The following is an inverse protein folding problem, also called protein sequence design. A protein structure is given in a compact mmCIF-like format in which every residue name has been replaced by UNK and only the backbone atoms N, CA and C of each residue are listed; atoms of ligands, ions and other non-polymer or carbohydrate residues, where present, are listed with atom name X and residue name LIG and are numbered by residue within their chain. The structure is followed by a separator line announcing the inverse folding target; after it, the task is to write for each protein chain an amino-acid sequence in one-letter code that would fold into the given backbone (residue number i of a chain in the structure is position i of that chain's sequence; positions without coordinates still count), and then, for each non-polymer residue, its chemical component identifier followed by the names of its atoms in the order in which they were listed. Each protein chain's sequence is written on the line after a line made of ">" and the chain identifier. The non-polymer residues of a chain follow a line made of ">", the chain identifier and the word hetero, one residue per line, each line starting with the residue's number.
data_IF_855772748547
#
_entry.id   IF_855772748547
#
_cell.length_a   1.000
_cell.length_b   1.000
_cell.length_c   1.000
_cell.angle_alpha   90.00
_cell.angle_beta   90.00
_cell.angle_gamma   90.00
#
_symmetry.space_group_name_H-M   'P 1'
#
loop_
_entity.id
_entity.type
_entity.pdbx_description
1 polymer ?
#
# COMPACT_ATOMS: atom_id res chain seq x y z
N UNK A 1 -11.45 -44.17 33.03
CA UNK A 1 -12.62 -43.15 32.58
C UNK A 1 -11.66 -42.17 31.69
N UNK A 2 -12.28 -42.59 30.14
CA UNK A 2 -10.94 -41.22 29.17
C UNK A 2 -11.03 -40.45 29.15
N UNK A 3 -9.95 -39.51 28.87
CA UNK A 3 -9.69 -38.17 28.75
C UNK A 3 -9.91 -37.61 27.31
N UNK A 4 -10.86 -36.71 26.88
CA UNK A 4 -11.05 -36.38 26.19
C UNK A 4 -9.86 -35.65 25.64
N UNK A 5 -9.61 -35.94 24.52
CA UNK A 5 -8.42 -35.04 23.49
C UNK A 5 -9.09 -34.19 23.05
N UNK A 6 -8.09 -32.71 23.21
CA UNK A 6 -8.44 -31.84 22.57
C UNK A 6 -8.11 -31.76 21.11
N UNK A 7 -9.01 -32.15 20.14
CA UNK A 7 -8.41 -31.82 18.81
C UNK A 7 -7.71 -30.54 18.23
N UNK A 8 -6.69 -30.56 17.41
CA UNK A 8 -5.98 -29.77 17.02
C UNK A 8 -7.03 -28.88 16.27
N UNK A 9 -6.85 -27.36 16.21
CA UNK A 9 -7.89 -26.36 15.26
C UNK A 9 -6.76 -26.83 13.94
N UNK A 10 -7.09 -26.86 13.20
CA UNK A 10 -6.59 -27.16 11.64
C UNK A 10 -6.55 -25.90 11.06
N UNK A 11 -4.79 -25.28 10.33
CA UNK A 11 -4.36 -23.90 10.63
C UNK A 11 -4.95 -23.48 9.37
N UNK A 12 -5.54 -24.32 8.44
CA UNK A 12 -6.35 -23.85 7.12
C UNK A 12 -7.66 -23.55 7.12
N UNK A 13 -8.34 -23.63 8.21
CA UNK A 13 -9.81 -22.89 7.85
C UNK A 13 -9.60 -21.53 7.74
N UNK A 14 -10.76 -21.03 6.61
CA UNK A 14 -10.32 -19.91 6.32
C UNK A 14 -10.77 -18.61 7.49
N UNK A 15 -11.14 -17.83 8.67
CA UNK A 15 -11.51 -17.20 9.46
C UNK A 15 -12.34 -16.23 8.71
N UNK A 16 -13.75 -16.76 8.78
CA UNK A 16 -15.00 -15.54 8.76
C UNK A 16 -14.65 -14.52 9.19
N UNK A 17 -14.04 -13.43 9.22
CA UNK A 17 -14.00 -12.29 9.20
C UNK A 17 -15.47 -11.55 9.11
N UNK A 18 -16.46 -11.93 9.70
CA UNK A 18 -17.83 -11.12 9.37
C UNK A 18 -17.70 -10.01 9.79
N UNK A 19 -17.80 -8.65 8.84
CA UNK A 19 -17.79 -7.33 9.56
C UNK A 19 -19.11 -6.81 9.56
N UNK A 20 -19.96 -6.76 10.49
CA UNK A 20 -21.32 -6.71 10.91
C UNK A 20 -22.32 -5.44 10.01
N UNK A 21 -21.29 -4.33 9.56
CA UNK A 21 -22.18 -3.82 8.82
C UNK A 21 -22.02 -3.66 7.22
N UNK A 22 -21.05 -4.78 6.60
CA UNK A 22 -20.83 -5.11 5.76
C UNK A 22 -21.89 -6.52 5.18
N UNK A 23 -22.28 -5.87 4.42
CA UNK A 23 -23.26 -7.04 3.25
C UNK A 23 -22.63 -7.38 2.10
N UNK A 24 -21.42 -8.55 2.41
CA UNK A 24 -21.02 -9.17 0.92
C UNK A 24 -22.00 -9.65 0.54
N UNK A 25 -21.75 -9.32 -1.24
CA UNK A 25 -22.61 -9.96 -2.09
C UNK A 25 -22.46 -11.07 -2.32
N UNK A 26 -23.50 -11.91 -2.83
CA UNK A 26 -23.69 -13.49 -3.07
C UNK A 26 -22.68 -14.11 -3.80
N UNK A 27 -22.08 -14.90 -3.65
CA UNK A 27 -20.92 -15.48 -3.79
C UNK A 27 -19.42 -14.66 -3.97
N UNK A 28 -19.60 -14.06 -3.09
CA UNK A 28 -18.00 -13.40 -2.11
C UNK A 28 -18.39 -13.32 -0.68
N UNK A 29 -16.86 -13.57 -0.32
CA UNK A 29 -16.25 -13.79 1.23
C UNK A 29 -15.24 -12.56 1.25
N UNK A 30 -15.10 -11.83 2.46
CA UNK A 30 -13.94 -11.14 3.33
C UNK A 30 -13.10 -12.33 3.82
N UNK A 31 -11.84 -12.00 3.07
CA UNK A 31 -10.89 -12.59 4.04
C UNK A 31 -9.34 -11.31 4.10
N UNK A 32 -9.14 -11.83 5.70
CA UNK A 32 -8.37 -10.29 6.46
C UNK A 32 -7.08 -10.54 5.32
N UNK A 33 -6.64 -9.50 4.79
CA UNK A 33 -5.35 -9.44 4.35
C UNK A 33 -4.27 -9.62 5.74
N UNK A 34 -2.84 -10.56 4.92
CA UNK A 34 -2.00 -10.62 5.87
C UNK A 34 -0.79 -9.26 6.00
N UNK A 35 -0.99 -8.38 4.96
CA UNK A 35 -0.47 -7.04 5.93
C UNK A 35 -1.18 -6.01 5.89
N UNK A 36 -1.72 -5.91 7.27
CA UNK A 36 -2.43 -5.08 7.86
C UNK A 36 -1.66 -4.04 7.94
N UNK A 37 -1.63 -2.41 7.73
CA UNK A 37 -1.01 -1.76 8.15
C UNK A 37 -1.59 -0.85 9.73
N UNK A 38 -0.85 -0.15 9.95
CA UNK A 38 -0.94 0.89 11.18
C UNK A 38 -2.08 1.99 11.51
N UNK A 39 -2.90 2.00 10.71
CA UNK A 39 -4.09 2.99 9.75
C UNK A 39 -4.92 2.27 9.67
N UNK A 40 -4.97 1.23 8.88
CA UNK A 40 -5.98 0.72 8.18
C UNK A 40 -6.32 -0.72 8.56
N UNK A 41 -7.57 -1.50 8.40
CA UNK A 41 -7.72 -3.08 8.19
C UNK A 41 -8.18 -2.98 6.89
N UNK A 42 -7.37 -4.14 6.44
CA UNK A 42 -7.29 -4.78 5.08
C UNK A 42 -8.13 -5.95 4.84
N UNK A 43 -8.74 -5.77 3.58
CA UNK A 43 -9.38 -7.08 3.60
C UNK A 43 -9.21 -7.30 2.45
N UNK A 44 -9.59 -8.51 1.61
CA UNK A 44 -9.84 -9.30 0.13
C UNK A 44 -11.11 -9.63 0.16
N UNK A 45 -11.43 -9.21 -0.72
CA UNK A 45 -12.97 -9.52 -1.20
C UNK A 45 -12.86 -10.43 -2.41
N UNK A 46 -13.17 -11.76 -2.42
CA UNK A 46 -12.67 -12.97 -2.95
C UNK A 46 -14.22 -13.43 -3.55
N UNK A 47 -14.58 -14.47 -4.36
CA UNK A 47 -15.15 -15.35 -4.81
C UNK A 47 -15.09 -16.60 -4.19
N UNK A 48 -16.15 -16.53 -3.68
CA UNK A 48 -16.52 -18.12 -3.00
C UNK A 48 -15.56 -19.35 -3.27
N UNK A 49 -16.48 -19.34 -4.97
CA UNK A 49 -16.13 -20.55 -5.74
C UNK A 49 -13.98 -20.49 -5.88
N UNK A 50 -13.48 -19.25 -5.51
CA UNK A 50 -11.89 -19.44 -5.68
C UNK A 50 -11.54 -19.54 -4.37
N UNK A 51 -12.13 -19.31 -3.07
CA UNK A 51 -11.53 -20.07 -1.91
C UNK A 51 -12.11 -21.33 -1.64
N UNK A 52 -12.92 -22.44 -2.49
CA UNK A 52 -13.07 -23.62 -2.88
C UNK A 52 -12.13 -24.39 -3.28
N UNK A 53 -11.53 -23.29 -4.37
CA UNK A 53 -10.26 -24.08 -5.40
C UNK A 53 -9.45 -24.07 -4.25
N UNK A 54 -9.04 -23.14 -3.66
CA UNK A 54 -8.02 -22.44 -2.82
C UNK A 54 -7.83 -24.20 -1.78
N UNK A 55 -8.97 -24.07 -1.10
CA UNK A 55 -8.80 -24.90 -0.14
C UNK A 55 -8.95 -26.45 -0.27
N UNK A 56 -9.99 -26.91 -1.38
CA UNK A 56 -10.38 -28.02 -1.52
C UNK A 56 -9.97 -28.61 -2.66
N UNK A 57 -8.77 -27.48 -3.70
CA UNK A 57 -8.30 -27.98 -4.77
C UNK A 57 -9.47 -28.15 -6.11
N UNK A 58 -8.87 -27.87 -7.26
CA UNK A 58 -9.19 -28.35 -8.96
C UNK A 58 -8.44 -29.35 -9.80
N UNK A 59 -9.41 -30.31 -10.37
CA UNK A 59 -8.76 -31.31 -11.06
C UNK A 59 -8.40 -30.31 -12.81
N UNK A 60 -7.08 -30.52 -12.77
CA UNK A 60 -6.68 -30.21 -14.18
C UNK A 60 -5.62 -31.46 -14.86
N UNK A 61 -6.39 -32.07 -15.98
CA UNK A 61 -5.24 -32.78 -16.35
C UNK A 61 -4.91 -33.75 -15.57
N UNK A 62 -6.24 -34.38 -14.50
CA UNK A 62 -6.03 -35.38 -13.28
C UNK A 62 -4.66 -35.04 -12.16
N UNK A 63 -4.43 -33.28 -12.26
CA UNK A 63 -3.57 -33.21 -11.35
C UNK A 63 -4.47 -32.42 -10.25
N UNK A 64 -4.46 -32.68 -9.05
CA UNK A 64 -4.90 -31.90 -8.13
C UNK A 64 -3.72 -30.53 -7.55
N UNK A 65 -4.51 -29.25 -8.49
CA UNK A 65 -3.97 -28.49 -8.39
C UNK A 65 -4.92 -27.57 -7.01
N UNK A 66 -4.53 -26.45 -6.25
CA UNK A 66 -4.81 -25.35 -4.82
C UNK A 66 -4.25 -24.21 -5.55
N UNK A 67 -5.09 -23.52 -6.87
CA UNK A 67 -5.01 -22.39 -6.83
C UNK A 67 -5.05 -21.47 -5.63
N UNK A 68 -4.18 -20.21 -5.82
CA UNK A 68 -4.36 -19.04 -4.74
C UNK A 68 -5.43 -18.54 -5.21
N UNK A 69 -6.57 -18.26 -4.38
CA UNK A 69 -7.75 -17.15 -4.74
C UNK A 69 -7.15 -15.94 -4.81
N UNK A 70 -7.80 -15.49 -6.25
CA UNK A 70 -7.59 -14.03 -6.06
C UNK A 70 -8.20 -13.29 -5.76
N UNK A 71 -7.76 -11.99 -5.21
CA UNK A 71 -8.69 -10.96 -4.90
C UNK A 71 -9.18 -10.28 -6.06
N UNK A 72 -10.74 -10.01 -5.68
CA UNK A 72 -11.01 -8.73 -6.81
C UNK A 72 -11.21 -7.81 -6.58
N UNK A 73 -10.83 -7.21 -5.51
CA UNK A 73 -10.96 -5.88 -4.73
C UNK A 73 -9.99 -5.84 -2.99
N UNK A 74 -9.78 -4.71 -2.83
CA UNK A 74 -9.12 -4.46 -1.49
C UNK A 74 -10.12 -3.10 -0.83
N UNK A 75 -10.59 -4.25 0.32
CA UNK A 75 -11.70 -3.17 1.06
C UNK A 75 -10.09 -2.97 2.21
N UNK A 76 -10.57 -1.62 2.70
CA UNK A 76 -9.99 -0.93 3.08
C UNK A 76 -10.85 -0.07 4.02
N UNK A 77 -11.16 -0.53 5.87
CA UNK A 77 -11.02 0.14 6.61
C UNK A 77 -10.29 1.03 7.75
N UNK A 78 -10.69 2.68 7.61
CA UNK A 78 -9.33 3.09 8.49
C UNK A 78 -9.74 2.57 10.19
N UNK A 79 -8.80 2.49 10.55
CA UNK A 79 -8.94 2.44 12.57
C UNK A 79 -9.20 3.73 12.96
N UNK A 80 -9.13 4.86 12.58
CA UNK A 80 -9.21 6.33 12.69
C UNK A 80 -10.71 6.19 13.50
N UNK A 81 -11.10 6.53 13.98
CA UNK A 81 -12.80 7.25 14.45
C UNK A 81 -12.77 8.67 13.86
N UNK A 82 -13.67 9.12 13.10
CA UNK A 82 -13.77 10.36 13.12
C UNK A 82 -15.24 10.50 13.90
N UNK A 83 -14.99 11.58 14.38
CA UNK A 83 -15.97 12.84 15.54
C UNK A 83 -17.04 13.36 14.61
N UNK A 84 -17.04 13.60 13.60
CA UNK A 84 -17.95 13.92 12.19
C UNK A 84 -17.63 13.70 10.99
N UNK A 85 -18.76 13.36 9.62
CA UNK A 85 -18.77 13.35 8.55
C UNK A 85 -17.57 13.98 7.69
N UNK A 86 -17.78 15.30 8.43
CA UNK A 86 -16.95 16.75 7.64
C UNK A 86 -15.39 16.06 8.04
N UNK A 87 -15.13 15.71 8.90
CA UNK A 87 -13.76 15.38 9.30
C UNK A 87 -12.77 13.91 8.42
N UNK A 88 -14.19 12.74 7.70
CA UNK A 88 -13.87 12.18 7.28
C UNK A 88 -14.03 12.52 5.99
N UNK A 89 -14.71 13.48 5.30
CA UNK A 89 -14.82 14.24 3.99
C UNK A 89 -13.57 15.22 3.88
N UNK A 90 -12.67 15.62 4.93
CA UNK A 90 -10.86 15.96 4.71
C UNK A 90 -10.28 15.02 4.19
N UNK A 91 -10.27 13.96 4.88
CA UNK A 91 -9.25 12.86 4.53
C UNK A 91 -9.52 12.14 3.34
N UNK A 92 -10.65 12.05 2.67
CA UNK A 92 -11.30 11.63 0.99
C UNK A 92 -10.60 12.76 0.24
N UNK A 93 -10.78 14.15 0.17
CA UNK A 93 -9.61 15.11 -0.23
C UNK A 93 -8.82 15.05 -0.38
N UNK A 94 -7.80 14.56 0.83
CA UNK A 94 -6.13 14.37 0.62
C UNK A 94 -5.92 13.46 -0.36
N UNK A 95 -7.04 12.34 -0.93
CA UNK A 95 -7.18 10.87 -1.99
C UNK A 95 -7.50 11.38 -2.83
N UNK A 96 -8.19 12.37 -2.73
CA UNK A 96 -8.54 13.10 -4.68
C UNK A 96 -7.27 13.97 -4.92
N UNK A 97 -6.87 14.86 -3.91
CA UNK A 97 -5.57 15.58 -4.36
C UNK A 97 -4.27 14.69 -5.02
N UNK A 98 -3.98 13.64 -4.25
CA UNK A 98 -3.31 12.34 -4.77
C UNK A 98 -3.80 11.43 -6.39
N UNK A 99 -4.93 11.81 -6.71
CA UNK A 99 -5.75 11.19 -7.82
C UNK A 99 -5.45 12.09 -8.63
N UNK A 100 -5.84 13.57 -8.36
CA UNK A 100 -5.60 14.45 -9.48
C UNK A 100 -4.26 14.28 -10.00
N UNK A 101 -3.43 14.42 -9.52
CA UNK A 101 -1.72 14.00 -10.12
C UNK A 101 -1.38 12.96 -10.59
N UNK A 102 -1.53 11.79 -9.66
CA UNK A 102 -1.18 10.18 -9.95
C UNK A 102 -2.25 9.88 -11.57
N UNK A 103 -3.18 9.94 -11.19
CA UNK A 103 -4.41 9.60 -12.51
C UNK A 103 -4.80 7.76 -11.78
N UNK A 104 -5.35 7.26 -12.26
CA UNK A 104 -5.49 6.04 -11.98
C UNK A 104 -4.57 5.50 -11.94
N UNK A 105 -3.66 5.65 -13.17
CA UNK A 105 -2.81 4.89 -13.95
C UNK A 105 -1.70 4.51 -13.29
N UNK A 106 -1.53 5.36 -11.95
CA UNK A 106 -0.40 5.21 -11.39
C UNK A 106 -0.66 4.88 -9.92
N UNK A 107 -2.31 5.13 -9.11
CA UNK A 107 -2.72 4.92 -7.74
C UNK A 107 -3.28 4.00 -8.28
N UNK A 108 -3.98 2.73 -7.66
CA UNK A 108 -5.12 1.78 -7.34
C UNK A 108 -5.90 2.65 -7.28
N UNK A 109 -7.05 2.47 -8.13
CA UNK A 109 -8.17 3.37 -7.69
C UNK A 109 -9.10 2.78 -6.70
N UNK A 110 -9.49 3.84 -5.66
CA UNK A 110 -10.23 3.16 -5.19
C UNK A 110 -11.76 4.33 -4.93
N UNK A 111 -12.82 3.49 -4.33
CA UNK A 111 -14.12 4.04 -3.84
C UNK A 111 -14.10 4.44 -2.58
N UNK A 112 -13.90 5.85 -2.08
CA UNK A 112 -13.80 6.02 -0.82
C UNK A 112 -15.46 6.22 -0.18
N UNK A 113 -15.72 5.70 1.06
CA UNK A 113 -17.51 5.98 1.36
C UNK A 113 -17.16 5.72 2.90
N UNK A 114 -18.51 6.45 3.37
CA UNK A 114 -18.36 6.27 4.83
C UNK A 114 -19.31 6.00 5.82
N UNK A 115 -19.36 5.03 6.72
CA UNK A 115 -20.26 4.24 7.54
C UNK A 115 -20.24 4.77 8.82
N UNK A 116 -21.37 5.06 8.83
CA UNK A 116 -22.02 5.24 10.36
C UNK A 116 -22.15 3.69 11.65
N UNK A 117 -21.09 3.38 12.17
CA UNK A 117 -21.38 2.34 13.07
C UNK A 117 -21.62 2.24 14.33
N UNK A 118 -22.72 2.11 14.77
CA UNK A 118 -23.54 1.79 16.15
C UNK A 118 -23.03 0.48 17.13
N UNK A 119 -22.08 0.61 18.35
CA UNK A 119 -21.93 -0.48 18.94
C UNK A 119 -22.02 -0.24 20.26
N UNK A 120 -22.75 -1.19 20.81
CA UNK A 120 -23.33 -1.04 22.39
C UNK A 120 -23.71 0.87 22.71
N UNK A 121 -24.09 1.31 21.84
CA UNK A 121 -24.58 2.85 21.75
C UNK A 121 -23.99 3.66 21.59
N UNK A 122 -22.98 3.37 21.12
CA UNK A 122 -21.87 4.30 20.79
C UNK A 122 -21.98 4.47 19.59
N UNK A 123 -21.88 5.99 18.53
CA UNK A 123 -21.87 5.94 17.26
C UNK A 123 -20.60 6.11 16.87
N UNK A 124 -20.18 5.57 16.13
CA UNK A 124 -18.83 5.98 15.32
C UNK A 124 -18.89 5.84 13.89
N UNK A 125 -18.13 7.13 13.36
CA UNK A 125 -17.70 7.05 11.85
C UNK A 125 -16.88 6.29 11.57
N UNK A 126 -16.73 5.77 10.53
CA UNK A 126 -15.60 5.26 10.24
C UNK A 126 -15.42 5.53 8.30
N UNK A 127 -14.50 5.97 8.01
CA UNK A 127 -13.81 5.73 6.45
C UNK A 127 -13.29 4.49 6.20
N UNK A 128 -13.93 4.23 5.15
CA UNK A 128 -13.71 2.96 4.18
C UNK A 128 -13.41 3.07 2.74
N UNK A 129 -12.56 2.20 2.43
CA UNK A 129 -12.23 2.47 0.84
C UNK A 129 -12.47 0.78 -0.07
N UNK A 130 -12.89 1.00 -0.63
CA UNK A 130 -12.89 0.13 -2.24
C UNK A 130 -11.95 0.44 -2.88
N UNK A 131 -10.34 -0.54 -2.75
CA UNK A 131 -9.96 -0.16 -3.90
C UNK A 131 -9.50 -1.55 -4.77
N UNK A 132 -9.17 -1.55 -5.99
CA UNK A 132 -8.80 -1.91 -6.87
C UNK A 132 -7.39 -3.08 -6.27
N UNK A 133 -7.47 -4.31 -6.77
CA UNK A 133 -6.68 -5.27 -6.40
C UNK A 133 -5.79 -5.41 -7.16
N UNK A 134 -4.49 -4.80 -7.40
CA UNK A 134 -3.11 -4.42 -8.25
C UNK A 134 -2.49 -5.70 -7.95
N UNK A 135 -2.46 -7.38 -8.75
CA UNK A 135 -1.81 -8.10 -9.17
C UNK A 135 -0.53 -7.92 -9.25
N UNK A 136 0.66 -8.21 -8.87
CA UNK A 136 2.27 -7.73 -8.76
C UNK A 136 3.01 -8.43 -7.58
N UNK A 137 3.87 -7.53 -7.99
CA UNK A 137 5.44 -7.81 -6.95
C UNK A 137 5.44 -6.40 -6.56
N UNK A 138 5.67 -6.79 -5.31
CA UNK A 138 6.48 -5.59 -4.47
C UNK A 138 8.15 -4.56 -4.97
N UNK A 139 7.97 -3.39 -5.43
CA UNK A 139 8.96 -2.84 -5.64
C UNK A 139 9.36 -2.16 -3.99
N UNK A 140 10.03 -2.78 -3.58
CA UNK A 140 11.07 -2.26 -2.26
C UNK A 140 11.77 -1.40 -2.46
N UNK A 141 11.73 0.10 -2.47
CA UNK A 141 12.85 0.88 -2.84
C UNK A 141 14.21 0.70 -1.63
N UNK A 142 14.40 0.21 -0.45
CA UNK A 142 15.54 0.39 0.21
C UNK A 142 16.24 -0.55 -0.28
N UNK A 143 15.83 -1.67 -1.00
CA UNK A 143 16.78 -2.91 -1.07
C UNK A 143 17.24 -2.97 -2.96
N UNK A 144 16.82 -2.00 -3.28
CA UNK A 144 17.35 -1.26 -4.69
C UNK A 144 18.79 -1.84 -4.89
N UNK A 145 19.60 -2.58 -5.09
CA UNK A 145 21.12 -3.09 -5.42
C UNK A 145 21.00 -3.52 -6.68
N UNK A 146 22.28 -3.40 -7.35
CA UNK A 146 23.21 -4.19 -8.66
C UNK A 146 22.65 -3.21 -9.98
N UNK A 147 23.45 -3.30 -11.01
CA UNK A 147 23.33 -2.89 -12.31
C UNK A 147 21.88 -3.57 -12.43
N UNK A 148 21.43 -4.43 -12.32
CA UNK A 148 19.52 -4.90 -12.81
C UNK A 148 19.06 -5.44 -12.04
N UNK A 149 18.65 -3.74 -11.63
CA UNK A 149 17.65 -3.80 -10.07
C UNK A 149 16.01 -3.86 -10.94
N UNK A 150 16.08 -3.76 -11.70
CA UNK A 150 14.56 -4.09 -12.10
C UNK A 150 14.49 -5.66 -13.04
N UNK A 151 15.51 -6.30 -13.48
CA UNK A 151 14.84 -7.55 -14.26
C UNK A 151 14.77 -8.98 -13.30
N UNK A 152 15.20 -8.60 -11.81
CA UNK A 152 14.38 -9.82 -10.87
C UNK A 152 13.10 -9.50 -10.57
N UNK A 153 12.03 -8.75 -11.25
CA UNK A 153 11.03 -8.50 -11.40
C UNK A 153 10.07 -9.01 -11.86
N UNK A 154 10.80 -8.99 -13.21
CA UNK A 154 10.43 -9.64 -14.64
C UNK A 154 9.80 -11.25 -14.43
N UNK A 155 8.51 -11.60 -14.43
CA UNK A 155 8.38 -12.88 -14.55
C UNK A 155 7.62 -13.11 -15.87
N UNK A 156 8.35 -14.14 -16.86
CA UNK A 156 7.74 -14.83 -18.32
C UNK A 156 6.24 -14.75 -18.32
N UNK A 157 6.12 -13.69 -19.10
CA UNK A 157 4.62 -13.77 -19.52
C UNK A 157 4.24 -13.67 -21.07
N UNK A 158 3.24 -14.71 -21.32
CA UNK A 158 3.00 -14.57 -23.04
C UNK A 158 2.90 -13.27 -23.64
N UNK A 159 3.77 -12.63 -23.95
CA UNK A 159 3.35 -11.13 -24.75
C UNK A 159 4.06 -10.40 -24.47
N UNK A 160 5.21 -10.61 -22.90
CA UNK A 160 6.00 -9.16 -22.83
C UNK A 160 7.38 -9.95 -22.21
N UNK A 161 8.05 -9.31 -23.59
CA UNK A 161 9.68 -9.39 -23.28
C UNK A 161 10.52 -9.04 -21.66
N UNK A 162 11.32 -9.52 -21.48
CA UNK A 162 12.06 -8.71 -20.18
C UNK A 162 12.51 -6.95 -20.80
N UNK A 163 12.84 -6.94 -21.94
CA UNK A 163 13.02 -5.43 -22.39
C UNK A 163 12.04 -4.75 -22.00
N UNK A 164 10.52 -4.84 -22.55
CA UNK A 164 9.56 -4.22 -22.64
C UNK A 164 9.23 -3.93 -21.66
N UNK A 165 9.04 -4.95 -20.31
CA UNK A 165 8.35 -4.85 -18.85
C UNK A 165 9.83 -3.52 -18.50
N UNK A 166 10.91 -3.96 -18.56
CA UNK A 166 11.79 -2.89 -18.01
C UNK A 166 11.53 -1.46 -18.52
N UNK A 167 11.43 -1.35 -19.88
CA UNK A 167 11.32 -0.08 -20.46
C UNK A 167 9.94 0.16 -19.89
N UNK A 168 8.90 -0.47 -19.55
CA UNK A 168 7.77 0.40 -19.08
C UNK A 168 7.54 0.74 -18.10
N UNK A 169 8.39 -0.14 -16.84
CA UNK A 169 8.88 0.12 -15.55
C UNK A 169 9.62 1.91 -15.29
N UNK A 170 10.64 1.74 -16.08
CA UNK A 170 11.31 3.01 -15.90
C UNK A 170 10.59 4.21 -16.58
N UNK A 171 9.35 3.95 -17.49
CA UNK A 171 8.33 5.21 -18.43
C UNK A 171 7.56 5.72 -16.69
N UNK A 172 7.01 4.19 -16.31
CA UNK A 172 6.26 4.47 -15.31
C UNK A 172 6.70 5.44 -13.64
N UNK A 173 7.68 4.76 -13.62
CA UNK A 173 8.53 5.25 -12.16
C UNK A 173 9.04 6.68 -12.58
N UNK A 174 9.45 7.23 -13.97
CA UNK A 174 9.74 8.74 -14.51
C UNK A 174 7.88 9.18 -14.58
N UNK A 175 7.23 8.59 -14.98
CA UNK A 175 6.13 9.56 -14.90
C UNK A 175 5.55 9.89 -13.28
N UNK A 176 5.74 8.67 -12.41
CA UNK A 176 5.37 8.55 -11.26
C UNK A 176 6.01 10.13 -10.24
N UNK A 177 7.29 9.83 -10.69
CA UNK A 177 8.60 10.95 -9.88
C UNK A 177 7.93 12.23 -10.11
N UNK A 178 7.97 12.45 -11.93
CA UNK A 178 7.24 13.94 -12.27
C UNK A 178 6.27 14.18 -11.08
N UNK A 179 5.10 13.71 -11.58
CA UNK A 179 3.93 13.50 -10.78
C UNK A 179 3.55 13.86 -9.32
N UNK A 180 4.78 12.97 -8.19
CA UNK A 180 4.56 13.48 -7.14
C UNK A 180 5.65 14.65 -7.11
N UNK A 181 6.64 15.65 -8.01
CA UNK A 181 7.47 15.83 -7.51
C UNK A 181 6.56 17.52 -8.02
N UNK A 182 5.51 17.52 -8.84
CA UNK A 182 4.46 18.48 -9.00
C UNK A 182 3.47 18.54 -7.89
N UNK A 183 2.92 17.13 -7.22
CA UNK A 183 2.03 17.58 -5.93
C UNK A 183 3.16 18.02 -4.96
N UNK A 184 4.45 17.81 -4.56
CA UNK A 184 5.09 18.61 -3.64
C UNK A 184 5.13 20.21 -4.15
N UNK A 185 5.11 20.43 -5.14
CA UNK A 185 5.49 21.95 -5.53
C UNK A 185 4.13 22.58 -5.59
N UNK A 186 3.22 21.98 -6.36
CA UNK A 186 1.71 22.65 -6.23
C UNK A 186 1.09 22.68 -4.43
N UNK A 187 1.19 21.62 -3.98
CA UNK A 187 -0.01 21.84 -2.41
C UNK A 187 1.35 21.47 -1.25
N UNK A 188 2.74 21.70 -1.75
CA UNK A 188 3.34 20.90 -0.43
C UNK A 188 2.97 19.73 0.30
N UNK A 189 2.60 18.88 -0.12
CA UNK A 189 1.97 17.53 0.37
C UNK A 189 3.05 16.62 -0.60
N UNK A 190 2.97 15.22 0.35
CA UNK A 190 3.50 14.19 -0.14
C UNK A 190 2.96 12.94 0.52
N UNK A 191 2.33 11.90 -0.60
CA UNK A 191 2.20 10.11 0.61
C UNK A 191 3.36 9.75 0.91
N UNK A 192 2.88 9.38 1.64
CA UNK A 192 3.75 7.88 2.31
C UNK A 192 4.19 6.75 0.99
N UNK A 193 5.54 7.09 0.54
CA UNK A 193 5.65 6.29 -0.41
C UNK A 193 6.72 5.17 0.70
N UNK A 194 7.22 5.09 2.11
CA UNK A 194 8.14 4.42 2.56
C UNK A 194 7.56 3.08 2.76
N UNK A 195 5.96 3.18 3.57
CA UNK A 195 5.29 1.78 3.84
C UNK A 195 5.46 0.63 2.67
N UNK A 196 6.05 -0.24 3.41
CA UNK A 196 5.89 -1.75 2.96
C UNK A 196 4.80 -2.23 2.18
N UNK A 197 5.30 -2.48 0.82
CA UNK A 197 4.17 -2.70 -0.05
C UNK A 197 3.03 -2.09 -0.89
N UNK A 198 3.64 -0.16 -0.36
CA UNK A 198 3.10 1.26 -0.70
C UNK A 198 3.15 0.68 -2.65
N UNK A 199 4.02 0.55 -3.02
CA UNK A 199 4.63 0.35 -4.19
C UNK A 199 4.77 -0.77 -5.29
N UNK A 200 3.55 -1.38 -6.02
CA UNK A 200 3.50 -2.63 -6.72
C UNK A 200 3.87 -2.25 -8.19
N UNK A 201 4.76 -3.35 -8.66
CA UNK A 201 4.50 -3.54 -9.98
C UNK A 201 3.73 -4.77 -10.76
N UNK A 202 3.53 -4.32 -12.01
CA UNK A 202 2.59 -5.76 -12.50
C UNK A 202 3.24 -6.41 -13.59
N UNK A 203 2.84 -7.78 -13.58
CA UNK A 203 3.68 -8.03 -14.74
C UNK A 203 3.91 -7.80 -16.05
N UNK A 204 3.29 -6.49 -16.32
CA UNK A 204 3.51 -5.84 -17.49
C UNK A 204 4.31 -4.57 -17.14
N UNK A 205 4.64 -4.70 -16.17
CA UNK A 205 6.25 -3.74 -15.99
C UNK A 205 5.12 -2.10 -15.27
N UNK A 206 4.32 -2.17 -15.28
CA UNK A 206 3.23 -0.91 -14.22
C UNK A 206 3.72 -0.94 -13.18
N UNK A 207 3.60 0.21 -12.86
CA UNK A 207 3.74 1.21 -11.39
C UNK A 207 2.42 1.51 -10.67
N UNK A 208 1.87 0.68 -9.71
CA UNK A 208 1.04 1.41 -8.92
C UNK A 208 0.95 1.90 -7.63
N UNK A 209 0.70 2.90 -7.12
CA UNK A 209 1.01 3.24 -5.56
C UNK A 209 -0.65 2.61 -5.07
N UNK A 210 -0.35 1.48 -3.91
CA UNK A 210 -1.39 0.66 -3.23
C UNK A 210 -1.47 1.34 -1.86
N UNK A 211 -2.51 1.37 -0.72
CA UNK A 211 -2.51 1.28 0.48
C UNK A 211 -2.29 2.97 1.01
N UNK A 212 -2.57 3.36 0.26
CA UNK A 212 -2.00 5.25 0.74
C UNK A 212 -3.45 5.47 1.64
N UNK A 213 -2.83 5.85 3.25
CA UNK A 213 -3.66 5.77 4.31
C UNK A 213 -3.10 7.56 4.85
N UNK A 214 -2.05 7.71 4.44
CA UNK A 214 -1.37 9.33 4.95
C UNK A 214 -0.63 9.97 3.50
N UNK A 215 -0.90 11.11 3.52
CA UNK A 215 -0.47 11.95 2.93
C UNK A 215 -0.31 13.61 4.23
N UNK A 216 1.22 13.72 3.95
CA UNK A 216 1.66 14.41 4.85
C UNK A 216 2.07 15.75 4.29
N UNK A 217 1.97 17.14 4.87
CA UNK A 217 2.26 18.45 4.42
C UNK A 217 4.23 18.18 4.92
N UNK A 218 4.60 18.89 3.60
CA UNK A 218 5.77 19.15 4.00
C UNK A 218 5.92 20.67 4.46
N UNK A 219 6.71 20.84 5.66
CA UNK A 219 7.19 21.47 6.24
C UNK A 219 8.89 22.37 6.12
N UNK A 220 8.59 23.66 5.72
CA UNK A 220 9.95 24.20 5.35
C UNK A 220 10.51 24.54 6.57
N UNK A 221 10.63 23.89 7.66
CA UNK A 221 11.28 24.06 8.93
C UNK A 221 12.52 22.78 9.18
N UNK A 222 13.66 23.12 10.26
CA UNK A 222 14.66 22.39 10.47
C UNK A 222 14.18 21.24 11.31
N UNK A 223 12.90 21.63 11.86
CA UNK A 223 12.06 20.22 12.55
C UNK A 223 11.86 18.76 11.88
N UNK A 224 11.86 17.90 12.22
CA UNK A 224 11.10 16.41 11.25
C UNK A 224 10.28 15.96 12.30
N UNK A 225 8.85 16.17 11.52
CA UNK A 225 7.52 16.17 11.62
C UNK A 225 7.29 14.51 11.48
N UNK A 226 7.04 14.17 12.98
CA UNK A 226 6.28 12.92 12.75
C UNK A 226 4.85 13.41 12.28
N UNK A 227 4.57 11.53 12.27
CA UNK A 227 2.89 11.33 11.98
C UNK A 227 2.20 11.38 13.03
N UNK A 228 0.88 10.86 12.97
CA UNK A 228 0.13 10.94 13.93
C UNK A 228 0.04 9.43 14.60
N UNK A 229 1.37 8.42 13.99
CA UNK A 229 1.56 7.03 14.64
C UNK A 229 2.96 7.83 15.13
N UNK A 230 3.49 8.92 15.15
CA UNK A 230 4.83 8.82 15.54
C UNK A 230 6.32 8.35 14.68
N UNK A 231 5.85 8.12 12.90
CA UNK A 231 6.52 8.05 12.14
C UNK A 231 7.26 9.34 11.47
N UNK A 232 8.41 9.27 10.88
CA UNK A 232 8.86 10.41 10.21
C UNK A 232 8.63 10.51 8.87
N UNK A 233 7.45 10.03 8.18
CA UNK A 233 6.74 9.78 7.32
C UNK A 233 7.09 10.77 5.82
N UNK A 234 7.34 11.92 6.02
CA UNK A 234 7.80 13.07 5.39
C UNK A 234 9.10 12.85 4.49
N UNK A 235 10.28 12.42 5.61
CA UNK A 235 11.75 12.41 5.40
C UNK A 235 11.96 11.44 4.38
N UNK A 236 11.38 9.89 5.22
CA UNK A 236 10.91 8.62 4.58
C UNK A 236 10.93 8.55 3.15
N UNK A 237 9.92 9.15 2.77
CA UNK A 237 9.01 9.16 1.36
C UNK A 237 9.70 10.60 0.85
N UNK A 238 10.05 11.34 1.40
CA UNK A 238 11.40 12.18 0.51
C UNK A 238 12.48 11.61 0.29
N UNK A 239 13.04 10.58 0.72
CA UNK A 239 14.12 9.37 0.45
C UNK A 239 14.20 8.24 -0.55
N UNK A 240 12.51 7.65 -0.60
CA UNK A 240 11.96 6.89 -1.40
C UNK A 240 12.12 7.27 -2.70
N UNK A 241 11.42 9.08 -2.90
CA UNK A 241 11.46 9.65 -4.16
C UNK A 241 12.98 9.90 -4.61
N UNK A 242 13.62 10.09 -3.55
CA UNK A 242 15.58 9.89 -4.13
C UNK A 242 15.88 9.03 -5.05
N UNK A 243 15.39 7.81 -4.16
CA UNK A 243 15.92 6.24 -4.57
C UNK A 243 16.00 5.94 -5.67
N UNK A 244 14.18 6.43 -6.29
CA UNK A 244 13.62 5.69 -7.57
C UNK A 244 14.25 6.82 -8.25
N UNK A 245 14.54 8.11 -8.04
CA UNK A 245 14.98 9.29 -9.44
C UNK A 245 16.74 8.80 -9.29
N UNK A 246 17.36 8.52 -8.57
CA UNK A 246 18.72 8.31 -8.43
C UNK A 246 19.26 6.69 -9.50
N UNK A 247 18.56 5.76 -8.42
CA UNK A 247 19.23 4.33 -8.38
C UNK A 247 18.16 3.94 -9.67
N UNK A 248 17.20 4.17 -10.09
CA UNK A 248 16.40 3.55 -11.39
C UNK A 248 16.51 4.53 -12.28
N UNK A 249 16.09 5.67 -12.39
CA UNK A 249 16.16 6.17 -13.38
C UNK A 249 17.27 7.27 -14.32
N UNK A 250 18.32 6.79 -13.42
CA UNK A 250 20.03 7.49 -13.47
C UNK A 250 19.72 8.73 -13.41
N UNK A 251 18.92 9.61 -12.63
CA UNK A 251 18.56 11.17 -12.59
C UNK A 251 19.42 11.23 -12.07
N UNK A 252 20.37 12.78 -12.02
CA UNK A 252 21.11 13.49 -11.25
C UNK A 252 19.87 14.25 -10.53
N UNK A 253 20.13 13.70 -9.30
CA UNK A 253 19.60 14.60 -8.05
C UNK A 253 20.38 15.63 -8.35
N UNK A 254 19.57 16.66 -8.74
CA UNK A 254 20.72 18.35 -8.46
C UNK A 254 20.29 18.25 -6.67
N UNK A 255 21.85 18.00 -6.98
CA UNK A 255 21.95 18.65 -4.98
C UNK A 255 21.85 20.23 -4.96
N UNK A 256 21.82 20.38 -6.18
CA UNK A 256 21.38 22.33 -5.95
C UNK A 256 20.23 22.38 -5.65
N UNK A 257 18.85 21.27 -6.05
CA UNK A 257 17.70 21.73 -5.88
C UNK A 257 17.62 21.77 -3.88
N UNK A 258 16.90 23.24 -4.13
CA UNK A 258 16.75 23.03 -2.30
C UNK A 258 16.32 22.50 -1.48
N UNK A 259 15.45 21.80 -1.97
CA UNK A 259 14.37 20.66 -1.89
C UNK A 259 15.11 19.51 -1.31
N UNK A 260 16.13 18.58 -2.03
CA UNK A 260 16.87 17.52 -1.82
C UNK A 260 17.87 17.81 -1.00
N UNK A 261 18.80 19.39 -1.00
CA UNK A 261 19.58 19.41 0.08
C UNK A 261 19.11 19.11 1.34
N UNK A 262 18.37 20.11 1.43
CA UNK A 262 17.34 19.56 2.87
C UNK A 262 16.86 18.25 3.87
N UNK A 263 16.54 17.78 2.92
CA UNK A 263 15.48 16.43 3.00
C UNK A 263 16.75 15.33 3.28
N UNK A 264 17.62 15.82 2.47
CA UNK A 264 18.74 14.27 2.18
C UNK A 264 20.04 15.06 3.25
N UNK A 265 20.04 16.30 3.40
CA UNK A 265 21.40 16.45 4.32
C UNK A 265 22.04 15.25 5.14
N UNK A 266 22.84 14.94 5.50
CA UNK A 266 23.92 13.85 5.90
C UNK A 266 23.27 13.64 7.45
N UNK A 267 23.44 15.13 8.34
CA UNK A 267 22.91 15.12 10.13
C UNK A 267 21.28 15.16 9.94
N UNK A 268 20.67 15.48 8.71
CA UNK A 268 18.86 15.32 9.18
C UNK A 268 18.96 13.73 8.69
N UNK A 269 19.28 13.09 7.99
CA UNK A 269 19.48 11.80 7.74
C UNK A 269 19.46 10.94 8.81
N UNK A 270 20.68 11.34 9.56
CA UNK A 270 20.96 10.71 10.97
C UNK A 270 19.89 10.73 11.83
N UNK A 271 19.15 12.47 12.27
CA UNK A 271 18.62 12.13 13.15
C UNK A 271 17.16 11.75 12.69
N UNK A 272 17.00 10.93 11.47
CA UNK A 272 15.60 10.84 11.01
C UNK A 272 15.38 8.84 11.15
N UNK A 273 16.65 8.53 10.95
CA UNK A 273 16.80 7.38 11.45
C UNK A 273 16.88 6.67 12.56
N UNK A 274 17.47 8.17 13.93
CA UNK A 274 17.26 7.51 15.48
C UNK A 274 15.89 7.48 15.22
N UNK A 275 14.65 8.47 14.77
CA UNK A 275 13.58 8.69 15.10
C UNK A 275 12.53 7.07 14.59
N UNK A 276 12.92 7.00 13.57
CA UNK A 276 12.63 5.72 12.80
C UNK A 276 12.78 4.33 13.69
N UNK A 277 14.21 4.54 14.14
CA UNK A 277 15.02 3.11 15.40
C UNK A 277 14.01 3.35 16.22
N UNK A 278 13.48 4.65 16.56
CA UNK A 278 12.68 4.60 18.06
C UNK A 278 11.01 4.40 18.22
N UNK A 279 10.79 4.59 16.64
CA UNK A 279 9.15 4.38 16.33
C UNK A 279 9.11 2.54 16.42
N UNK A 280 10.24 1.97 15.66
CA UNK A 280 9.79 0.67 15.44
C UNK A 280 9.95 -0.52 16.81
N UNK A 281 10.94 0.29 17.88
CA UNK A 281 11.05 -0.29 18.93
C UNK A 281 9.52 0.16 20.18
N UNK A 282 8.89 1.15 19.44
CA UNK A 282 7.55 1.52 20.26
C UNK A 282 6.94 0.08 19.90
N UNK A 283 6.90 -0.35 18.57
CA UNK A 283 5.29 -1.42 18.16
C UNK A 283 6.29 -2.70 18.51
N UNK A 284 7.67 -2.90 19.93
CA UNK A 284 7.75 -4.30 20.14
C UNK A 284 7.30 -4.34 21.12
#
# INVERSE_FOLDING_TARGET
>A
MAGQETTPTDPLQPVSTQISFLRTPKGRQLRRHFRGGLRSHLFELIRTKDLDAEAYGTRINNILIFPRAKPLKMLRILRNRFNSPAMALEEIKKYRILLKFLGTDLVAASEEFIVEHHEQGLSQILLCGLQEYVEGTILDPWHLSGQDCLGHFYTPDPGTCAREFIQQTVSDISNFVTAITAMIKTNSQIPDLAGDGNLMLTPQGRLKLVDINNIVIIQQGPQIQLDDKGYPCCDKSVEVLSILAHKILNRPLSLDAPFYQRFLAPDRKQRVRKLEQQFYQSLQ
#
